data_IF_775106120750
#
_entry.id   IF_775106120750
#
_cell.length_a   1.000
_cell.length_b   1.000
_cell.length_c   1.000
_cell.angle_alpha   90.00
_cell.angle_beta   90.00
_cell.angle_gamma   90.00
#
_symmetry.space_group_name_H-M   'P 1'
#
loop_
_entity.id
_entity.type
_entity.pdbx_description
1 polymer ?
#
# COMPACT_ATOMS: atom_id res chain seq x y z
N UNK A 1 -17.49 22.52 -48.43
CA UNK A 1 -17.45 21.32 -47.51
C UNK A 1 -17.68 21.56 -46.02
N UNK A 2 -18.93 21.67 -45.70
CA UNK A 2 -18.86 21.64 -43.99
C UNK A 2 -18.97 20.33 -43.38
N UNK A 3 -17.68 19.95 -42.56
CA UNK A 3 -17.10 18.81 -41.83
C UNK A 3 -18.27 18.95 -40.86
N UNK A 4 -19.20 17.84 -40.47
CA UNK A 4 -20.06 17.70 -39.70
C UNK A 4 -19.02 17.88 -38.58
N UNK A 5 -19.17 18.30 -37.46
CA UNK A 5 -18.66 17.82 -35.91
C UNK A 5 -18.70 16.50 -35.79
N UNK A 6 -17.22 16.02 -35.11
CA UNK A 6 -17.31 14.82 -34.67
C UNK A 6 -18.82 14.22 -33.92
N UNK A 7 -19.19 14.78 -32.80
CA UNK A 7 -20.16 14.65 -31.60
C UNK A 7 -21.69 14.87 -32.58
N UNK A 8 -22.01 14.49 -33.98
CA UNK A 8 -22.82 14.74 -34.74
C UNK A 8 -23.24 14.21 -35.45
N UNK A 9 -21.82 12.93 -35.68
CA UNK A 9 -21.44 11.60 -36.70
C UNK A 9 -22.72 10.34 -35.41
N UNK A 10 -23.04 9.72 -36.42
CA UNK A 10 -24.49 8.69 -35.74
C UNK A 10 -23.61 7.81 -35.04
N UNK A 11 -22.26 7.10 -35.32
CA UNK A 11 -21.49 6.53 -34.80
C UNK A 11 -21.16 7.24 -33.20
N UNK A 12 -21.04 8.70 -33.14
CA UNK A 12 -20.47 8.98 -32.07
C UNK A 12 -21.48 8.98 -31.05
N UNK A 13 -22.72 9.42 -31.26
CA UNK A 13 -24.31 9.25 -30.71
C UNK A 13 -24.04 8.42 -29.98
N UNK A 14 -24.15 6.80 -30.90
CA UNK A 14 -24.47 5.33 -30.34
C UNK A 14 -22.90 5.11 -29.25
N UNK A 15 -21.92 5.53 -29.51
CA UNK A 15 -20.65 5.12 -28.66
C UNK A 15 -20.77 5.85 -27.48
N UNK A 16 -21.17 6.81 -27.18
CA UNK A 16 -21.99 7.74 -26.60
C UNK A 16 -22.40 7.30 -25.92
N UNK A 17 -23.72 7.03 -26.17
CA UNK A 17 -25.06 6.20 -25.29
C UNK A 17 -24.32 4.75 -24.72
N UNK A 18 -23.67 3.70 -25.87
CA UNK A 18 -23.05 2.47 -25.06
C UNK A 18 -22.02 2.49 -24.16
N UNK A 19 -21.15 3.89 -23.46
CA UNK A 19 -20.50 4.07 -22.74
C UNK A 19 -21.09 4.69 -21.89
N UNK A 20 -21.99 5.76 -21.74
CA UNK A 20 -22.66 5.85 -20.77
C UNK A 20 -23.84 5.06 -20.12
N UNK A 21 -24.22 4.10 -20.97
CA UNK A 21 -25.19 2.91 -20.26
C UNK A 21 -24.26 2.08 -19.87
N UNK A 22 -23.26 1.64 -19.88
CA UNK A 22 -22.15 0.99 -19.38
C UNK A 22 -21.69 1.69 -17.85
N UNK A 23 -21.54 2.90 -17.69
CA UNK A 23 -21.28 3.44 -16.53
C UNK A 23 -22.38 3.53 -15.43
N UNK A 24 -23.69 3.30 -15.96
CA UNK A 24 -24.71 3.55 -15.33
C UNK A 24 -24.94 2.37 -14.54
N UNK A 25 -24.93 1.06 -15.56
CA UNK A 25 -24.91 0.01 -15.24
C UNK A 25 -24.31 -0.60 -13.91
N UNK A 26 -22.91 -0.03 -13.90
CA UNK A 26 -21.66 -0.25 -12.92
C UNK A 26 -21.65 0.67 -12.00
N UNK A 27 -22.45 2.25 -11.87
CA UNK A 27 -22.74 2.74 -11.01
C UNK A 27 -21.35 4.00 -10.84
N UNK A 28 -20.70 3.97 -12.12
CA UNK A 28 -19.47 4.47 -12.37
C UNK A 28 -20.21 5.93 -12.52
N UNK A 29 -19.12 7.18 -11.52
CA UNK A 29 -19.31 8.71 -11.91
C UNK A 29 -18.76 8.98 -13.39
N UNK A 30 -19.42 9.36 -13.98
CA UNK A 30 -18.98 10.02 -15.38
C UNK A 30 -18.17 11.55 -14.81
N UNK A 31 -18.43 11.98 -13.97
CA UNK A 31 -17.73 13.40 -13.89
C UNK A 31 -16.26 13.48 -13.10
N UNK A 32 -16.18 11.97 -13.11
CA UNK A 32 -14.58 11.62 -12.08
C UNK A 32 -14.08 11.04 -13.05
N UNK A 33 -14.49 10.66 -14.51
CA UNK A 33 -13.94 10.48 -15.38
C UNK A 33 -13.27 11.41 -16.43
N UNK A 34 -11.74 11.24 -16.56
CA UNK A 34 -10.90 12.30 -17.29
C UNK A 34 -11.23 12.47 -18.71
N UNK A 35 -11.38 13.18 -19.72
CA UNK A 35 -11.78 13.65 -20.72
C UNK A 35 -12.19 12.28 -21.63
N UNK A 36 -13.86 12.64 -21.31
CA UNK A 36 -14.72 12.04 -22.08
C UNK A 36 -14.96 11.31 -23.59
N UNK A 37 -14.43 12.43 -24.56
CA UNK A 37 -14.28 12.95 -25.58
C UNK A 37 -13.22 11.92 -26.19
N UNK A 38 -11.84 11.36 -25.43
CA UNK A 38 -11.28 10.57 -25.63
C UNK A 38 -11.38 9.08 -25.50
N UNK A 39 -12.45 8.93 -24.72
CA UNK A 39 -12.70 7.64 -24.17
C UNK A 39 -13.83 7.45 -25.41
N UNK A 40 -14.34 8.34 -26.33
CA UNK A 40 -15.56 8.02 -27.03
C UNK A 40 -14.58 7.86 -28.57
N UNK A 41 -13.63 8.52 -28.27
CA UNK A 41 -12.59 8.54 -30.00
C UNK A 41 -11.94 6.95 -29.77
N UNK A 42 -11.91 6.07 -28.41
CA UNK A 42 -11.35 5.10 -28.83
C UNK A 42 -12.49 3.99 -29.23
N UNK A 43 -13.45 4.19 -29.12
CA UNK A 43 -14.09 3.45 -29.86
C UNK A 43 -14.51 3.35 -31.09
N UNK A 44 -13.60 4.84 -32.01
CA UNK A 44 -13.67 4.61 -33.04
C UNK A 44 -12.15 4.67 -33.66
N UNK A 45 -10.87 4.40 -33.27
CA UNK A 45 -9.81 3.43 -33.48
C UNK A 45 -9.89 2.52 -33.72
N UNK A 46 -9.27 2.29 -35.27
CA UNK A 46 -9.10 0.93 -36.31
C UNK A 46 -8.55 0.04 -35.47
N UNK A 47 -7.94 0.39 -34.51
CA UNK A 47 -6.94 -0.93 -33.34
C UNK A 47 -7.54 -0.99 -32.25
N UNK A 48 -8.44 -0.33 -31.41
CA UNK A 48 -9.09 -0.94 -30.61
C UNK A 48 -10.43 -0.41 -30.95
N UNK A 49 -11.46 -0.53 -29.75
CA UNK A 49 -13.07 -0.50 -29.83
C UNK A 49 -13.91 -0.14 -28.56
N UNK A 50 -14.97 -0.63 -28.75
CA UNK A 50 -15.86 -0.45 -27.89
C UNK A 50 -15.70 -1.05 -26.12
N UNK A 51 -14.68 -2.45 -26.28
CA UNK A 51 -14.56 -3.20 -24.95
C UNK A 51 -13.34 -2.35 -24.63
N UNK A 52 -12.28 -1.58 -25.44
CA UNK A 52 -10.63 -1.14 -24.53
C UNK A 52 -11.60 -0.04 -24.18
N UNK A 53 -12.43 0.80 -24.93
CA UNK A 53 -12.56 1.96 -24.23
C UNK A 53 -13.42 1.71 -22.48
N UNK A 54 -14.19 0.51 -22.67
CA UNK A 54 -15.07 0.06 -21.00
C UNK A 54 -13.74 -0.01 -20.16
N UNK A 55 -12.37 -1.09 -20.65
CA UNK A 55 -11.44 -1.21 -19.69
C UNK A 55 -11.09 -0.29 -19.22
N UNK A 56 -10.69 0.85 -20.05
CA UNK A 56 -9.98 1.91 -19.71
C UNK A 56 -11.13 2.51 -18.59
N UNK A 57 -11.98 2.92 -19.15
CA UNK A 57 -13.36 3.09 -18.00
C UNK A 57 -13.23 2.53 -16.50
N UNK A 58 -13.18 1.36 -16.89
CA UNK A 58 -12.88 0.68 -15.25
C UNK A 58 -11.56 1.17 -14.77
N UNK A 59 -10.81 0.95 -15.17
CA UNK A 59 -9.05 1.20 -14.88
C UNK A 59 -9.03 2.33 -14.14
N UNK A 60 -9.43 3.32 -15.12
CA UNK A 60 -9.83 4.80 -14.23
C UNK A 60 -10.50 5.06 -12.80
N UNK A 61 -11.99 4.80 -12.92
CA UNK A 61 -12.46 4.22 -12.06
C UNK A 61 -12.34 3.89 -10.46
N UNK A 62 -11.31 2.64 -11.35
CA UNK A 62 -10.46 2.11 -9.91
C UNK A 62 -9.41 2.89 -9.83
N UNK A 63 -8.70 3.37 -10.45
CA UNK A 63 -7.77 4.47 -9.81
C UNK A 63 -8.44 5.88 -9.05
N UNK A 64 -9.74 6.41 -9.25
CA UNK A 64 -10.01 6.94 -8.36
C UNK A 64 -10.40 6.61 -7.24
N UNK A 65 -11.04 5.40 -7.28
CA UNK A 65 -11.27 4.96 -5.73
C UNK A 65 -10.12 4.57 -4.97
N UNK A 66 -8.90 3.97 -5.77
CA UNK A 66 -7.82 4.01 -4.75
C UNK A 66 -7.24 5.38 -4.47
N UNK A 67 -7.23 6.58 -5.07
CA UNK A 67 -6.69 7.74 -4.89
C UNK A 67 -7.69 8.59 -4.04
N UNK A 68 -8.92 7.71 -3.71
CA UNK A 68 -9.67 8.60 -2.59
C UNK A 68 -10.35 7.64 -1.58
N UNK A 69 -9.44 6.40 -1.55
CA UNK A 69 -8.85 5.37 -0.29
C UNK A 69 -8.13 5.87 0.32
N UNK A 70 -6.84 6.02 -0.32
CA UNK A 70 -5.64 6.82 -0.26
C UNK A 70 -5.56 8.00 0.76
N UNK A 71 -6.89 8.85 0.25
CA UNK A 71 -6.50 10.59 0.34
C UNK A 71 -7.54 10.15 2.18
N UNK A 72 -8.35 9.36 2.16
CA UNK A 72 -9.10 8.72 3.45
C UNK A 72 -8.21 8.03 4.65
N UNK A 73 -7.40 7.55 4.30
CA UNK A 73 -6.19 6.96 5.06
C UNK A 73 -4.83 7.86 5.61
N UNK A 74 -4.72 8.84 4.19
CA UNK A 74 -3.72 9.80 4.79
C UNK A 74 -4.55 10.67 5.87
N UNK A 75 -5.51 11.38 5.63
CA UNK A 75 -6.56 12.18 6.65
C UNK A 75 -6.82 11.11 7.97
N UNK A 76 -6.53 10.30 8.12
CA UNK A 76 -6.52 9.13 9.12
C UNK A 76 -5.32 9.05 9.51
N UNK A 77 -4.17 8.67 9.28
CA UNK A 77 -2.68 8.36 9.70
C UNK A 77 -1.94 9.52 10.55
N UNK A 78 -2.19 8.81 11.97
CA UNK A 78 -1.34 9.77 12.75
C UNK A 78 0.30 9.93 12.65
N UNK A 79 0.72 9.53 11.55
CA UNK A 79 2.74 9.14 10.87
C UNK A 79 3.16 10.71 11.92
N UNK A 80 2.69 11.32 11.16
CA UNK A 80 3.52 12.74 11.46
C UNK A 80 3.64 12.94 13.20
N UNK A 81 2.18 12.92 13.56
CA UNK A 81 2.39 12.59 15.45
C UNK A 81 2.91 11.84 16.04
N UNK A 82 3.21 10.83 15.51
CA UNK A 82 3.99 9.82 15.66
C UNK A 82 5.30 9.56 15.44
N UNK A 83 5.57 10.05 14.78
CA UNK A 83 7.07 10.16 13.82
C UNK A 83 7.66 11.59 14.90
N UNK A 84 6.64 12.87 14.84
CA UNK A 84 6.97 13.58 15.82
C UNK A 84 7.58 13.53 17.69
N UNK A 85 6.50 12.50 18.32
CA UNK A 85 6.52 12.03 18.98
C UNK A 85 7.78 10.99 19.57
N UNK A 86 8.07 10.36 18.59
CA UNK A 86 9.42 9.49 18.56
C UNK A 86 10.82 10.28 18.15
N UNK A 87 10.74 11.27 17.28
CA UNK A 87 11.80 12.40 17.09
C UNK A 87 12.94 12.67 18.14
N UNK A 88 12.61 12.75 19.23
CA UNK A 88 12.89 13.60 20.45
C UNK A 88 13.33 12.28 21.43
N UNK A 89 13.36 10.91 21.26
CA UNK A 89 13.50 9.86 22.01
C UNK A 89 15.14 9.88 21.45
N UNK A 90 15.76 9.72 22.19
CA UNK A 90 17.90 9.87 21.69
C UNK A 90 17.95 8.59 21.62
N UNK A 91 17.60 7.47 22.36
CA UNK A 91 17.97 6.73 21.99
C UNK A 91 17.48 5.39 20.92
N UNK A 92 16.69 6.01 20.07
CA UNK A 92 15.90 5.11 18.75
C UNK A 92 16.69 5.80 17.81
N UNK A 93 17.27 4.25 16.99
CA UNK A 93 18.20 4.29 16.02
C UNK A 93 17.15 5.30 14.60
N UNK A 94 17.81 4.70 13.26
CA UNK A 94 17.23 5.09 12.41
C UNK A 94 16.64 4.04 11.80
N UNK A 95 16.87 2.91 12.13
CA UNK A 95 16.20 1.73 11.61
C UNK A 95 14.75 1.57 11.89
N UNK A 96 14.53 1.66 13.29
CA UNK A 96 13.03 2.20 13.77
C UNK A 96 12.18 3.37 13.23
N UNK A 97 12.91 4.37 13.02
CA UNK A 97 12.13 5.43 12.21
C UNK A 97 11.82 5.41 10.93
N UNK A 98 12.32 4.43 10.32
CA UNK A 98 12.54 3.81 8.97
C UNK A 98 11.43 2.76 9.03
N UNK A 99 11.13 2.10 9.23
CA UNK A 99 10.50 0.88 9.98
C UNK A 99 8.98 1.65 9.79
N UNK A 100 8.76 2.68 11.21
CA UNK A 100 7.38 3.40 11.39
C UNK A 100 6.95 4.31 10.18
N UNK A 101 7.92 5.02 9.36
CA UNK A 101 7.67 5.82 8.44
C UNK A 101 6.83 4.57 7.07
N UNK A 102 7.71 3.21 6.78
CA UNK A 102 7.27 2.39 6.22
C UNK A 102 6.11 1.86 5.98
N UNK A 103 5.70 1.76 7.61
CA UNK A 103 4.67 1.19 7.61
C UNK A 103 3.00 2.29 7.22
N UNK A 104 3.24 3.54 7.45
CA UNK A 104 2.36 4.81 7.45
C UNK A 104 2.46 4.41 6.10
N UNK A 105 3.28 4.51 5.16
CA UNK A 105 3.50 4.75 4.00
C UNK A 105 3.00 3.35 3.52
N UNK A 106 3.17 2.36 4.09
CA UNK A 106 2.42 0.70 3.32
C UNK A 106 0.25 0.86 3.31
N UNK A 107 0.43 1.58 4.86
CA UNK A 107 -0.82 1.80 4.96
C UNK A 107 -1.26 2.77 3.95
N UNK A 108 -1.16 4.27 4.26
CA UNK A 108 -1.90 4.93 2.95
C UNK A 108 -1.70 4.26 1.78
N UNK A 109 -0.67 3.96 0.96
CA UNK A 109 -0.69 3.11 -0.55
C UNK A 109 -1.96 1.98 -0.17
N UNK A 110 -1.73 1.60 0.57
CA UNK A 110 -3.17 0.06 0.82
C UNK A 110 -2.15 -1.24 -0.20
N UNK A 111 -0.63 -1.29 0.19
CA UNK A 111 0.32 -2.14 0.10
C UNK A 111 0.22 -3.20 0.86
N UNK A 112 0.72 -4.03 0.62
CA UNK A 112 1.06 -5.32 1.66
C UNK A 112 1.30 -5.07 2.75
N UNK A 113 0.61 -5.96 3.88
CA UNK A 113 0.72 -6.21 4.99
C UNK A 113 2.18 -6.67 5.50
N UNK A 114 2.92 -7.14 4.96
CA UNK A 114 4.18 -8.04 5.16
C UNK A 114 5.24 -7.05 4.28
N UNK A 115 6.27 -6.69 4.96
CA UNK A 115 7.13 -5.49 4.56
C UNK A 115 8.63 -6.58 5.02
N UNK A 116 9.51 -6.05 4.99
CA UNK A 116 10.90 -6.67 5.01
C UNK A 116 11.87 -5.35 4.97
N UNK A 117 12.78 -5.55 6.30
CA UNK A 117 13.60 -4.62 6.62
C UNK A 117 14.88 -4.59 5.15
N UNK A 118 15.36 -3.92 4.18
CA UNK A 118 16.14 -3.88 3.49
C UNK A 118 17.69 -4.78 3.60
N UNK A 119 17.93 -4.77 4.92
CA UNK A 119 19.40 -5.51 5.59
C UNK A 119 19.43 -6.40 6.39
N UNK A 120 19.99 -7.06 6.19
CA UNK A 120 20.71 -8.11 7.64
C UNK A 120 20.66 -7.81 8.10
N UNK A 121 20.64 -8.21 9.41
CA UNK A 121 20.77 -8.06 10.80
C UNK A 121 21.98 -8.58 11.84
N UNK A 122 22.42 -8.14 12.32
CA UNK A 122 23.09 -8.70 13.59
C UNK A 122 22.02 -9.46 14.71
N UNK A 123 21.99 -10.85 15.01
CA UNK A 123 21.34 -10.97 16.39
C UNK A 123 20.97 -9.59 17.15
N UNK A 124 22.01 -9.04 17.95
CA UNK A 124 22.25 -8.03 19.08
C UNK A 124 21.59 -6.91 18.81
N UNK A 125 21.41 -6.27 17.14
CA UNK A 125 21.00 -5.50 16.54
C UNK A 125 19.28 -5.61 16.19
N UNK A 126 18.80 -6.79 16.07
CA UNK A 126 17.41 -6.98 15.86
C UNK A 126 17.16 -7.30 17.43
N UNK A 127 18.11 -7.37 18.48
CA UNK A 127 17.40 -7.37 20.08
C UNK A 127 16.76 -6.27 20.71
N UNK A 128 18.62 -5.28 20.52
CA UNK A 128 17.98 -3.99 20.47
C UNK A 128 17.04 -3.31 19.63
N UNK A 129 16.41 -3.28 18.35
CA UNK A 129 15.52 -3.05 17.81
C UNK A 129 13.68 -3.68 18.18
N UNK A 130 14.17 -4.46 18.97
CA UNK A 130 12.69 -5.09 19.34
C UNK A 130 12.43 -4.47 20.75
N UNK A 131 13.58 -4.02 21.92
CA UNK A 131 13.53 -3.12 22.75
C UNK A 131 12.80 -1.91 22.43
N UNK A 132 13.19 -1.13 21.14
CA UNK A 132 13.17 0.12 20.53
C UNK A 132 11.60 0.23 20.15
N UNK A 133 10.99 -1.34 19.69
CA UNK A 133 9.63 -1.17 19.17
C UNK A 133 9.03 -0.73 20.30
N UNK A 134 9.37 -1.76 21.43
CA UNK A 134 8.59 -1.52 22.72
C UNK A 134 8.84 -0.20 23.12
N UNK A 135 9.56 1.07 23.18
CA UNK A 135 9.29 2.26 23.58
C UNK A 135 8.96 2.98 22.27
N UNK A 136 8.47 2.76 21.04
CA UNK A 136 7.79 2.87 20.06
C UNK A 136 6.26 2.84 20.67
N UNK A 137 5.96 1.36 21.01
CA UNK A 137 4.72 1.23 21.54
C UNK A 137 4.13 2.38 22.51
N UNK A 138 5.12 2.87 23.61
CA UNK A 138 4.97 2.99 25.07
C UNK A 138 4.89 4.60 24.70
N UNK A 139 5.25 5.11 23.00
CA UNK A 139 5.15 6.51 22.97
C UNK A 139 3.90 6.81 22.07
N UNK A 140 3.14 5.52 21.26
CA UNK A 140 2.15 5.84 20.79
C UNK A 140 0.76 5.61 21.65
N UNK A 141 1.25 4.73 22.68
CA UNK A 141 0.00 4.72 23.85
C UNK A 141 -0.36 6.21 24.69
N UNK A 142 0.92 7.35 24.41
CA UNK A 142 0.56 7.96 25.08
C UNK A 142 -0.37 9.25 24.14
N UNK A 143 0.00 9.32 22.74
CA UNK A 143 -0.63 9.63 21.54
C UNK A 143 -2.08 9.46 21.75
N UNK A 144 -3.00 10.89 21.69
CA UNK A 144 -4.55 10.26 21.92
C UNK A 144 -5.22 10.32 20.59
N UNK A 145 -6.23 9.18 20.48
CA UNK A 145 -6.68 8.76 19.25
C UNK A 145 -5.35 8.46 18.11
N UNK A 146 -4.45 7.48 18.34
CA UNK A 146 -3.42 6.98 17.67
C UNK A 146 -3.50 5.73 17.46
N UNK A 147 -3.47 5.60 15.86
CA UNK A 147 -4.04 4.95 15.06
C UNK A 147 -3.13 3.21 14.76
N UNK A 148 -1.60 3.51 15.76
CA UNK A 148 -0.78 2.15 15.68
C UNK A 148 -1.13 1.63 16.92
N UNK A 149 -1.25 0.75 17.03
CA UNK A 149 -1.59 0.00 18.34
C UNK A 149 -1.40 -1.87 18.30
N UNK A 150 -1.36 -2.28 19.48
CA UNK A 150 -0.96 -3.92 19.31
C UNK A 150 0.64 -3.94 18.88
N UNK A 151 1.29 -3.86 19.15
CA UNK A 151 2.72 -3.50 19.39
C UNK A 151 3.51 -4.97 19.58
N UNK A 152 4.12 -5.81 18.96
CA UNK A 152 4.21 -7.16 19.18
C UNK A 152 5.78 -7.11 18.99
N UNK A 153 6.83 -8.18 19.29
CA UNK A 153 7.66 -8.68 18.40
C UNK A 153 8.15 -9.94 18.56
N UNK A 154 9.07 -10.63 17.86
CA UNK A 154 9.02 -12.30 17.75
C UNK A 154 11.01 -12.15 17.53
N UNK A 155 11.49 -13.41 18.49
CA UNK A 155 12.65 -13.46 18.04
C UNK A 155 12.77 -13.75 17.28
N UNK A 156 14.31 -13.97 16.27
CA UNK A 156 14.70 -14.50 15.01
C UNK A 156 15.07 -16.06 15.37
N UNK A 157 14.22 -16.79 14.81
CA UNK A 157 13.93 -18.12 14.57
C UNK A 157 14.62 -18.58 13.08
N UNK A 158 15.25 -19.79 13.08
CA UNK A 158 16.08 -20.60 12.26
C UNK A 158 14.84 -21.54 11.23
N UNK A 159 14.13 -20.70 9.92
CA UNK A 159 12.86 -20.52 9.32
C UNK A 159 13.81 -22.26 8.29
N UNK A 160 14.61 -22.19 8.08
CA UNK A 160 15.10 -23.46 7.35
C UNK A 160 14.39 -24.45 8.47
N UNK A 161 15.01 -24.69 9.93
CA UNK A 161 15.47 -25.60 10.37
C UNK A 161 13.74 -26.05 10.97
N UNK A 162 12.35 -24.61 10.64
CA UNK A 162 10.81 -24.76 10.58
C UNK A 162 10.12 -25.21 9.22
N UNK A 163 11.13 -25.63 8.20
CA UNK A 163 10.78 -25.84 6.55
C UNK A 163 10.17 -25.04 6.18
N UNK A 164 10.58 -23.71 6.59
CA UNK A 164 10.36 -22.52 5.49
C UNK A 164 11.20 -21.70 5.07
N UNK A 165 12.32 -22.15 4.92
CA UNK A 165 13.33 -21.51 4.45
C UNK A 165 13.40 -20.90 2.81
N UNK A 166 12.81 -21.63 2.27
CA UNK A 166 12.72 -21.80 0.38
C UNK A 166 11.18 -20.63 0.27
N UNK A 167 11.88 -19.47 -0.13
CA UNK A 167 10.59 -18.02 -0.79
C UNK A 167 11.05 -18.71 -2.62
N UNK A 168 10.42 -19.26 -3.04
CA UNK A 168 10.11 -19.78 -4.75
C UNK A 168 11.95 -20.03 -5.01
N UNK A 169 11.73 -20.22 -6.60
CA UNK A 169 13.08 -20.58 -7.24
C UNK A 169 14.47 -19.68 -7.11
N UNK A 170 14.71 -18.64 -5.97
CA UNK A 170 15.51 -18.16 -5.80
C UNK A 170 16.58 -18.62 -4.53
N UNK A 171 17.96 -18.99 -4.83
CA UNK A 171 18.74 -19.23 -3.53
C UNK A 171 18.84 -18.33 -2.45
N UNK A 172 18.01 -17.29 -2.25
CA UNK A 172 17.67 -16.88 -1.42
C UNK A 172 17.36 -17.45 -0.20
N UNK A 173 18.46 -17.80 0.68
CA UNK A 173 17.81 -18.09 2.17
C UNK A 173 17.85 -17.48 3.32
N UNK A 174 16.54 -17.05 3.58
CA UNK A 174 16.19 -16.53 4.84
C UNK A 174 16.32 -17.48 6.14
N UNK A 175 17.54 -17.68 6.53
CA UNK A 175 17.71 -18.58 7.40
C UNK A 175 17.19 -18.55 8.86
N UNK A 176 17.59 -17.18 9.08
CA UNK A 176 17.24 -16.44 10.62
C UNK A 176 16.12 -15.36 10.25
N UNK A 177 15.12 -15.27 10.98
CA UNK A 177 14.29 -14.26 10.54
C UNK A 177 13.56 -13.92 11.85
N UNK A 178 13.21 -12.60 12.55
CA UNK A 178 12.50 -12.36 13.19
C UNK A 178 11.40 -11.55 12.72
N UNK A 179 10.34 -10.77 13.13
CA UNK A 179 9.34 -9.87 13.29
C UNK A 179 9.15 -9.26 14.01
N UNK A 180 8.55 -7.71 13.85
CA UNK A 180 7.75 -6.97 14.43
C UNK A 180 6.04 -6.41 13.76
N UNK A 181 5.15 -6.72 14.52
CA UNK A 181 4.55 -6.49 14.30
C UNK A 181 3.38 -5.17 15.17
N UNK A 182 2.44 -4.50 14.24
CA UNK A 182 1.65 -3.98 14.72
C UNK A 182 0.59 -3.62 13.62
N UNK A 183 -0.94 -3.24 14.49
CA UNK A 183 -1.96 -2.27 13.52
C UNK A 183 -2.25 -1.34 13.49
N UNK A 184 -2.18 -1.07 12.59
CA UNK A 184 -2.81 0.43 11.88
C UNK A 184 -4.39 0.29 11.10
N UNK A 185 -4.83 0.97 12.37
CA UNK A 185 -6.17 1.69 12.34
C UNK A 185 -7.05 -0.08 11.75
N UNK A 186 -6.46 -1.11 12.85
CA UNK A 186 -7.38 -2.19 12.89
C UNK A 186 -6.43 -3.26 11.72
N UNK A 187 -5.80 -2.27 10.81
CA UNK A 187 -5.33 -3.33 10.10
C UNK A 187 -3.76 -4.44 10.36
N UNK A 188 -3.56 -5.57 10.23
CA UNK A 188 -2.17 -6.21 10.94
C UNK A 188 -0.87 -5.82 9.91
N UNK A 189 -0.44 -5.58 10.28
CA UNK A 189 1.41 -5.10 9.59
C UNK A 189 2.14 -6.00 10.49
N UNK A 190 3.10 -6.66 9.13
CA UNK A 190 4.23 -7.58 10.01
C UNK A 190 5.34 -7.22 8.66
N UNK A 191 6.80 -6.91 9.75
CA UNK A 191 8.04 -6.54 9.30
C UNK A 191 8.60 -7.76 9.85
N UNK A 192 9.20 -8.24 8.65
CA UNK A 192 10.36 -9.35 8.30
C UNK A 192 11.82 -8.72 8.88
N UNK A 193 12.28 -9.65 9.65
CA UNK A 193 13.50 -8.93 9.79
C UNK A 193 14.92 -10.01 9.30
N UNK A 194 15.46 -10.15 8.79
CA UNK A 194 16.57 -11.49 8.33
C UNK A 194 17.75 -10.95 9.46
N UNK A 195 18.49 -11.73 10.30
CA UNK A 195 19.44 -11.90 10.97
C UNK A 195 20.61 -12.73 10.40
N UNK A 196 21.78 -12.68 11.06
CA UNK A 196 22.75 -13.47 10.57
C UNK A 196 22.73 -14.68 11.37
N UNK A 197 22.14 -14.84 12.65
CA UNK A 197 22.05 -16.25 13.97
C UNK A 197 20.82 -15.60 14.41
N UNK A 198 20.11 -16.88 14.95
CA UNK A 198 19.42 -16.73 16.10
C UNK A 198 19.23 -15.63 17.21
N UNK A 199 18.28 -15.21 17.76
CA UNK A 199 18.09 -14.27 19.01
C UNK A 199 18.00 -15.54 19.97
N UNK A 200 18.65 -15.31 21.07
CA UNK A 200 17.67 -15.79 22.37
C UNK A 200 16.77 -14.81 23.47
N UNK A 201 15.75 -15.83 23.52
CA UNK A 201 14.54 -15.30 24.16
C UNK A 201 14.55 -14.41 24.97
#
# INVERSE_FOLDING_TARGET
MTETPASQDPRWIRAEADLRAFCETRGFDLEALEDWSTLVMIVYNPKLGLEDAKKTIVEESEKHLSEARQRERQERVTKDKLSAAIAPVGSLNDDIRNIVEQLADAYVGGHRVNLALGRTLLAWEHDELREQWNMVRDVAGKIPNCIFTNFHSYPATDKAAAGHGNVGNTLDTRRYQGNLLVFINGVKFNIHINTTSASED
#
